data_IF_097061091485
#
_entry.id   IF_097061091485
#
_cell.length_a   1.000
_cell.length_b   1.000
_cell.length_c   1.000
_cell.angle_alpha   90.00
_cell.angle_beta   90.00
_cell.angle_gamma   90.00
#
_symmetry.space_group_name_H-M   'P 1'
#
loop_
_entity.id
_entity.type
_entity.pdbx_description
1 polymer ?
#
# COMPACT_ATOMS: atom_id res chain seq x y z
N UNK A 1 11.27 -10.04 2.42
CA UNK A 1 10.86 -9.20 1.33
C UNK A 1 10.89 -10.21 -0.15
N UNK A 2 10.02 -9.71 -0.56
CA UNK A 2 9.95 -10.27 -2.16
C UNK A 2 10.17 -9.86 -3.28
N UNK A 3 10.52 -9.88 -4.76
CA UNK A 3 10.82 -9.17 -5.34
C UNK A 3 10.52 -9.82 -6.98
N UNK A 4 10.10 -8.92 -7.69
CA UNK A 4 10.45 -9.87 -9.29
C UNK A 4 11.48 -8.98 -10.08
N UNK A 5 11.40 -9.94 -10.88
CA UNK A 5 12.29 -9.38 -12.33
C UNK A 5 11.28 -9.13 -13.44
N UNK A 6 11.37 -7.77 -13.75
CA UNK A 6 11.01 -7.18 -14.76
C UNK A 6 10.73 -8.17 -16.12
N UNK A 7 9.77 -8.06 -17.12
CA UNK A 7 10.01 -9.06 -17.97
C UNK A 7 10.07 -10.57 -18.24
N UNK A 8 10.02 -11.04 -16.93
CA UNK A 8 10.54 -12.32 -16.11
C UNK A 8 9.03 -12.74 -15.15
N UNK A 9 9.61 -14.82 -14.78
CA UNK A 9 8.43 -14.97 -14.19
C UNK A 9 9.30 -15.12 -12.83
N UNK A 10 10.63 -14.63 -12.81
CA UNK A 10 11.34 -14.95 -11.85
C UNK A 10 11.36 -14.06 -11.04
N UNK A 11 11.57 -14.73 -9.17
CA UNK A 11 11.18 -13.87 -8.62
C UNK A 11 12.48 -14.12 -7.17
N UNK A 12 12.70 -13.36 -6.39
CA UNK A 12 14.04 -13.92 -5.45
C UNK A 12 13.55 -12.78 -4.07
N UNK A 13 14.18 -13.68 -2.88
CA UNK A 13 13.08 -13.12 -1.88
C UNK A 13 14.74 -12.50 -1.21
N UNK A 14 14.84 -11.62 0.06
CA UNK A 14 15.18 -10.96 0.78
C UNK A 14 15.15 -10.83 2.02
N UNK A 15 16.40 -11.63 2.70
CA UNK A 15 16.11 -11.83 4.17
C UNK A 15 16.98 -10.41 4.84
N UNK A 16 16.10 -9.87 5.72
CA UNK A 16 16.81 -8.59 6.21
C UNK A 16 17.47 -8.97 7.59
N UNK A 17 17.67 -10.15 8.48
CA UNK A 17 17.96 -10.32 9.11
C UNK A 17 19.52 -10.96 9.30
N UNK A 18 19.72 -11.76 8.29
CA UNK A 18 20.75 -12.23 7.25
C UNK A 18 21.48 -11.32 5.99
N UNK A 19 20.73 -10.10 5.49
CA UNK A 19 20.96 -9.72 4.80
C UNK A 19 21.24 -10.68 3.24
N UNK A 20 20.32 -11.56 3.45
CA UNK A 20 21.09 -12.38 1.95
C UNK A 20 19.64 -12.46 1.18
N UNK A 21 20.20 -12.96 -0.19
CA UNK A 21 18.94 -12.73 -1.27
C UNK A 21 19.15 -14.09 -1.42
N UNK A 22 18.21 -14.73 -1.79
CA UNK A 22 17.48 -16.26 -2.13
C UNK A 22 16.59 -16.25 -3.72
N UNK A 23 17.19 -16.76 -4.43
CA UNK A 23 16.36 -17.13 -6.36
C UNK A 23 14.93 -17.71 -5.50
N UNK A 24 14.31 -17.37 -6.05
CA UNK A 24 12.70 -18.78 -5.86
C UNK A 24 12.79 -19.25 -6.75
N UNK A 25 13.52 -18.70 -8.22
CA UNK A 25 12.91 -18.76 -10.07
C UNK A 25 11.60 -18.40 -10.24
N UNK A 26 10.61 -18.69 -10.98
CA UNK A 26 9.20 -18.57 -11.48
C UNK A 26 8.43 -19.18 -10.41
N UNK A 27 8.56 -19.72 -9.49
CA UNK A 27 7.94 -20.53 -8.68
C UNK A 27 6.26 -20.60 -8.58
N UNK A 28 5.92 -21.10 -9.88
CA UNK A 28 4.59 -21.63 -10.95
C UNK A 28 4.44 -19.72 -10.89
N UNK A 29 4.35 -18.85 -11.52
CA UNK A 29 4.02 -17.77 -12.00
C UNK A 29 3.51 -17.95 -12.99
N UNK A 30 2.64 -17.43 -13.68
CA UNK A 30 2.29 -17.96 -15.19
C UNK A 30 2.43 -16.53 -15.78
N UNK A 31 2.22 -15.41 -15.44
CA UNK A 31 2.17 -14.04 -15.54
C UNK A 31 3.68 -13.60 -15.56
N UNK A 32 4.48 -12.38 -16.24
CA UNK A 32 5.53 -11.70 -16.36
C UNK A 32 5.48 -10.70 -14.82
N UNK A 33 6.75 -10.42 -14.57
CA UNK A 33 6.70 -9.74 -13.18
C UNK A 33 7.07 -7.74 -13.91
N UNK A 34 6.04 -7.44 -14.74
CA UNK A 34 5.73 -6.23 -15.68
C UNK A 34 4.50 -5.82 -15.48
N UNK A 35 4.52 -3.96 -14.96
CA UNK A 35 3.19 -3.38 -14.41
C UNK A 35 2.62 -4.19 -13.96
N UNK A 36 3.03 -4.89 -12.75
CA UNK A 36 1.73 -5.42 -11.67
C UNK A 36 2.02 -4.98 -10.60
N UNK A 37 0.96 -4.49 -9.85
CA UNK A 37 1.07 -4.13 -8.56
C UNK A 37 0.80 -5.43 -7.41
N UNK A 38 1.60 -5.61 -6.60
CA UNK A 38 1.69 -6.32 -5.26
C UNK A 38 0.84 -6.03 -4.42
N UNK A 39 -0.28 -6.69 -3.98
CA UNK A 39 -0.54 -5.96 -2.50
C UNK A 39 -0.78 -7.46 -1.56
N UNK A 40 -0.12 -6.87 -0.74
CA UNK A 40 -0.21 -7.78 0.43
C UNK A 40 -1.30 -8.21 1.18
N UNK A 41 -1.60 -9.28 1.25
CA UNK A 41 -3.04 -9.75 2.12
C UNK A 41 -3.03 -10.01 3.46
N UNK A 42 -4.45 -10.35 4.64
CA UNK A 42 -4.08 -10.15 5.88
C UNK A 42 -3.22 -11.88 6.41
N UNK A 43 -3.41 -12.62 5.45
CA UNK A 43 -2.65 -13.89 5.78
C UNK A 43 -1.31 -13.86 5.42
N UNK A 44 -0.55 -12.70 4.92
CA UNK A 44 0.76 -12.51 4.76
C UNK A 44 0.67 -13.16 2.91
N UNK A 45 0.00 -13.06 2.33
CA UNK A 45 0.20 -13.90 0.97
C UNK A 45 -0.09 -12.61 0.16
N UNK A 46 -0.14 -12.39 -1.42
CA UNK A 46 0.33 -11.29 -2.18
C UNK A 46 -0.12 -11.88 -3.41
N UNK A 47 -1.32 -10.78 -3.63
CA UNK A 47 -2.07 -10.56 -4.59
C UNK A 47 -1.27 -9.84 -6.17
N UNK A 48 -1.68 -10.23 -7.28
CA UNK A 48 -1.67 -9.55 -8.11
C UNK A 48 -2.85 -9.91 -9.50
N UNK A 49 -3.02 -8.76 -10.14
CA UNK A 49 -4.02 -8.85 -11.59
C UNK A 49 -2.63 -9.21 -12.61
N UNK A 50 -3.03 -10.07 -13.57
CA UNK A 50 -1.89 -10.25 -14.35
C UNK A 50 -2.25 -9.30 -15.58
N UNK A 51 -1.36 -8.78 -16.20
CA UNK A 51 -1.00 -7.74 -17.36
C UNK A 51 -0.94 -8.64 -18.46
N UNK A 52 -0.39 -9.17 -19.19
CA UNK A 52 0.18 -10.33 -20.10
C UNK A 52 -1.33 -11.23 -20.35
N UNK A 53 -1.46 -11.80 -19.42
CA UNK A 53 -2.44 -13.03 -19.67
C UNK A 53 -3.51 -12.63 -18.73
N UNK A 54 -3.86 -11.36 -18.65
CA UNK A 54 -5.13 -10.51 -18.47
C UNK A 54 -6.60 -11.24 -18.75
N UNK A 55 -7.17 -11.36 -18.16
CA UNK A 55 -7.84 -10.70 -16.93
C UNK A 55 -7.83 -12.05 -16.44
N UNK A 56 -6.69 -12.68 -15.62
CA UNK A 56 -6.28 -13.69 -15.00
C UNK A 56 -6.00 -13.09 -13.19
N UNK A 57 -5.64 -13.63 -12.37
CA UNK A 57 -4.63 -13.04 -11.29
C UNK A 57 -4.13 -14.33 -10.75
N UNK A 58 -3.05 -13.73 -10.03
CA UNK A 58 -2.15 -14.66 -9.40
C UNK A 58 -1.97 -14.37 -7.43
N UNK A 59 -1.54 -15.38 -6.94
CA UNK A 59 -1.54 -15.37 -5.34
C UNK A 59 -0.34 -15.64 -5.12
N UNK A 60 1.02 -15.43 -4.00
CA UNK A 60 1.82 -15.64 -4.24
C UNK A 60 1.79 -15.93 -2.62
N UNK A 61 2.20 -17.41 -2.06
CA UNK A 61 2.47 -18.05 -0.67
C UNK A 61 3.71 -17.87 0.06
N UNK A 62 4.49 -17.08 0.36
CA UNK A 62 5.43 -17.20 1.23
C UNK A 62 5.64 -18.10 2.21
N UNK A 63 4.74 -18.90 2.39
CA UNK A 63 5.29 -20.19 3.34
C UNK A 63 5.34 -21.40 2.37
N UNK A 64 4.68 -21.78 1.11
CA UNK A 64 4.92 -22.24 0.38
C UNK A 64 6.13 -22.61 -0.99
N UNK A 65 6.23 -20.54 -0.64
CA UNK A 65 6.96 -20.19 -2.10
C UNK A 65 6.69 -20.47 -3.65
N UNK A 66 5.57 -20.48 -3.58
CA UNK A 66 4.65 -20.55 -4.60
C UNK A 66 3.77 -19.58 -5.30
N UNK A 67 3.61 -19.31 -6.43
CA UNK A 67 2.25 -18.93 -7.22
C UNK A 67 1.14 -19.96 -7.08
N UNK A 68 0.05 -19.24 -7.30
CA UNK A 68 -0.92 -20.05 -7.56
C UNK A 68 -2.25 -19.28 -8.09
N UNK A 69 -2.82 -19.30 -9.50
CA UNK A 69 -3.94 -18.63 -9.96
C UNK A 69 -4.82 -18.18 -8.65
N UNK A 70 -5.00 -16.91 -8.99
CA UNK A 70 -6.41 -16.58 -8.02
C UNK A 70 -7.56 -16.40 -8.66
N UNK A 71 -7.92 -16.57 -9.62
CA UNK A 71 -9.19 -16.60 -10.77
C UNK A 71 -9.43 -15.65 -11.68
N UNK A 72 -10.07 -15.23 -12.48
CA UNK A 72 -10.03 -14.19 -13.38
C UNK A 72 -10.76 -12.93 -12.65
N UNK A 73 -10.72 -11.53 -13.15
CA UNK A 73 -10.64 -10.21 -12.54
C UNK A 73 -11.91 -10.18 -13.08
N UNK A 74 -12.53 -10.74 -14.18
CA UNK A 74 -14.00 -10.70 -14.76
C UNK A 74 -13.79 -9.50 -15.78
N UNK A 75 -13.06 -8.73 -15.94
CA UNK A 75 -12.72 -7.10 -16.75
C UNK A 75 -11.18 -7.11 -16.41
N UNK A 76 -11.00 -6.92 -17.89
CA UNK A 76 -9.66 -6.65 -18.56
C UNK A 76 -9.12 -5.30 -17.77
N UNK A 77 -8.36 -5.07 -16.76
CA UNK A 77 -7.90 -4.60 -15.75
C UNK A 77 -6.52 -3.83 -16.71
N UNK A 78 -6.16 -4.04 -17.67
CA UNK A 78 -4.64 -3.82 -18.58
C UNK A 78 -5.12 -3.17 -19.69
N UNK A 79 -4.26 -2.41 -19.79
CA UNK A 79 -4.09 -1.71 -21.40
C UNK A 79 -2.87 -2.35 -22.03
N UNK A 80 -3.52 -2.68 -22.93
CA UNK A 80 -2.19 -2.89 -24.12
C UNK A 80 -1.27 -1.77 -24.55
N UNK A 81 -0.05 -2.17 -24.21
CA UNK A 81 0.63 -0.90 -25.10
C UNK A 81 0.81 -0.51 -26.43
N UNK A 82 0.60 0.57 -26.79
CA UNK A 82 0.38 0.43 -28.51
C UNK A 82 1.53 0.72 -29.30
N UNK A 83 2.94 0.72 -28.26
CA UNK A 83 4.07 1.09 -29.08
C UNK A 83 5.00 0.16 -28.95
N UNK A 84 6.01 -0.53 -29.82
CA UNK A 84 7.06 -1.33 -29.57
C UNK A 84 8.16 -0.37 -29.15
N UNK A 85 8.50 -0.73 -27.67
CA UNK A 85 10.06 -0.53 -27.32
C UNK A 85 11.02 -1.12 -27.63
N UNK A 86 12.25 -0.54 -27.86
CA UNK A 86 13.52 -1.08 -28.37
C UNK A 86 14.67 -0.83 -27.62
N UNK A 87 15.23 -1.94 -26.97
CA UNK A 87 16.53 -2.13 -26.20
C UNK A 87 17.79 -1.02 -26.94
N UNK A 88 17.96 0.36 -26.49
CA UNK A 88 19.05 0.99 -26.05
C UNK A 88 20.30 0.99 -26.17
N UNK A 89 20.37 -0.03 -25.06
CA UNK A 89 21.96 -0.80 -24.56
C UNK A 89 21.31 -2.19 -24.12
N UNK A 90 22.68 -3.10 -23.92
CA UNK A 90 22.65 -4.59 -23.24
C UNK A 90 23.24 -5.03 -24.35
N UNK A 91 23.05 -6.78 -24.58
CA UNK A 91 23.99 -7.45 -25.23
C UNK A 91 23.03 -7.68 -26.64
N UNK A 92 21.63 -7.12 -26.59
CA UNK A 92 21.22 -7.00 -28.14
C UNK A 92 20.51 -5.78 -27.93
N UNK A 93 21.12 -4.46 -28.04
CA UNK A 93 20.90 -3.23 -28.38
C UNK A 93 19.40 -3.07 -29.55
N UNK A 94 19.21 -3.55 -30.46
CA UNK A 94 18.23 -3.46 -31.39
C UNK A 94 17.24 -4.33 -31.05
N UNK A 95 16.67 -5.58 -29.78
CA UNK A 95 15.95 -6.21 -29.82
C UNK A 95 14.87 -5.30 -29.86
N UNK A 96 13.61 -5.58 -30.24
CA UNK A 96 12.16 -4.87 -30.03
C UNK A 96 11.36 -5.51 -29.56
N UNK A 97 10.66 -4.95 -28.08
CA UNK A 97 9.50 -5.58 -27.80
C UNK A 97 8.41 -5.08 -27.72
N UNK A 98 6.88 -5.54 -27.72
CA UNK A 98 5.96 -4.65 -27.39
C UNK A 98 5.67 -4.73 -25.70
N UNK A 99 5.96 -3.91 -24.80
CA UNK A 99 5.56 -3.83 -23.46
C UNK A 99 3.95 -4.52 -23.46
N UNK A 100 4.47 -5.07 -21.97
CA UNK A 100 2.82 -5.74 -21.71
C UNK A 100 1.66 -4.88 -21.43
N UNK A 101 1.80 -3.29 -21.36
CA UNK A 101 0.91 -2.44 -21.28
C UNK A 101 0.70 -2.03 -19.40
N UNK A 102 -0.17 -1.52 -19.36
CA UNK A 102 -0.10 -0.54 -17.66
C UNK A 102 -1.82 -0.97 -17.10
N UNK A 103 -1.55 -1.02 -16.03
CA UNK A 103 -2.30 -1.53 -15.02
C UNK A 103 -2.40 -0.30 -13.96
N UNK A 104 -3.80 -0.27 -12.90
CA UNK A 104 -3.94 0.65 -12.37
C UNK A 104 -3.44 0.16 -10.47
N UNK A 105 -3.45 0.89 -9.46
CA UNK A 105 -3.55 0.48 -8.42
C UNK A 105 -4.17 -0.59 -7.67
N UNK A 106 -3.52 -1.57 -6.95
CA UNK A 106 -4.64 -2.40 -6.03
C UNK A 106 -4.67 -2.11 -4.60
N UNK A 107 -5.40 -2.01 -3.72
CA UNK A 107 -5.88 -1.07 -2.57
C UNK A 107 -6.13 -2.55 -1.56
N UNK A 108 -5.62 -3.45 -0.65
CA UNK A 108 -6.59 -3.75 0.69
C UNK A 108 -6.82 -2.84 1.19
N UNK A 109 -8.75 -3.43 1.69
CA UNK A 109 -9.46 -2.71 2.49
C UNK A 109 -9.83 -3.08 3.74
N UNK A 110 -10.00 -2.35 4.30
CA UNK A 110 -10.17 -2.82 6.15
C UNK A 110 -11.35 -3.86 6.31
N UNK A 111 -12.27 -4.02 5.42
CA UNK A 111 -13.21 -5.49 5.18
C UNK A 111 -12.40 -6.94 4.38
N UNK A 112 -11.27 -6.55 4.43
CA UNK A 112 -10.63 -7.64 3.80
C UNK A 112 -10.67 -7.40 2.41
N UNK A 113 -11.51 -6.73 1.47
CA UNK A 113 -11.51 -7.17 0.10
C UNK A 113 -10.48 -6.27 -0.88
N UNK A 114 -9.77 -6.57 -1.75
CA UNK A 114 -8.96 -5.94 -2.68
C UNK A 114 -9.76 -4.76 -3.15
N UNK A 115 -9.76 -3.61 -3.42
CA UNK A 115 -10.12 -2.76 -4.66
C UNK A 115 -9.29 -2.15 -5.62
N UNK A 116 -9.33 -2.89 -7.16
CA UNK A 116 -7.91 -2.94 -8.12
C UNK A 116 -8.51 -2.22 -8.97
N UNK A 117 -8.10 -1.38 -9.67
CA UNK A 117 -8.18 -0.69 -10.80
C UNK A 117 -7.26 -1.15 -11.76
N UNK A 118 -8.36 -0.24 -12.87
CA UNK A 118 -7.35 -0.37 -14.66
C UNK A 118 -7.10 0.57 -15.46
N UNK A 119 -6.31 0.35 -16.20
CA UNK A 119 -5.75 1.43 -17.09
C UNK A 119 -6.79 0.98 -18.23
N UNK A 120 -7.00 2.69 -19.55
CA UNK A 120 -7.77 2.52 -20.93
C UNK A 120 -6.42 2.78 -21.26
N UNK A 121 -5.03 3.90 -20.88
CA UNK A 121 -4.45 4.82 -21.52
C UNK A 121 -3.31 3.97 -22.73
N UNK A 122 -3.58 3.08 -23.27
CA UNK A 122 -2.97 2.80 -23.92
C UNK A 122 -3.11 2.46 -25.64
N UNK A 123 -4.35 2.98 -25.76
CA UNK A 123 -5.24 3.14 -27.23
C UNK A 123 -6.53 2.36 -27.12
N UNK A 124 -7.10 2.25 -25.90
CA UNK A 124 -8.32 1.93 -25.87
C UNK A 124 -9.54 3.41 -25.74
N UNK A 125 -10.17 2.97 -26.33
CA UNK A 125 -11.45 4.34 -26.39
C UNK A 125 -12.21 3.69 -25.31
N UNK A 126 -12.43 3.54 -24.10
CA UNK A 126 -13.34 3.23 -23.09
C UNK A 126 -12.84 3.60 -21.54
N UNK A 127 -13.51 4.00 -20.33
CA UNK A 127 -13.72 3.53 -19.31
C UNK A 127 -13.22 3.05 -18.66
N UNK A 128 -11.48 3.00 -18.00
CA UNK A 128 -11.17 2.04 -17.04
C UNK A 128 -11.90 1.22 -16.08
N UNK A 129 -11.75 -0.33 -16.51
CA UNK A 129 -12.13 -1.15 -15.13
C UNK A 129 -12.08 -1.14 -14.11
N UNK A 130 -12.27 -1.41 -13.06
CA UNK A 130 -12.22 -2.01 -11.88
C UNK A 130 -12.91 -3.28 -11.07
N UNK A 131 -12.09 -4.02 -10.62
CA UNK A 131 -12.80 -5.31 -9.63
C UNK A 131 -12.25 -5.41 -8.49
N UNK A 132 -13.32 -6.02 -7.55
CA UNK A 132 -12.84 -6.09 -6.25
C UNK A 132 -12.72 -7.91 -5.72
N UNK A 133 -11.70 -8.38 -5.46
CA UNK A 133 -11.50 -9.14 -4.89
C UNK A 133 -11.72 -9.71 -3.43
N UNK A 134 -11.94 -10.87 -3.32
CA UNK A 134 -12.78 -11.42 -2.21
C UNK A 134 -12.04 -12.42 -1.65
N UNK A 135 -11.11 -12.43 -0.85
CA UNK A 135 -10.54 -13.34 -0.19
C UNK A 135 -11.23 -14.70 0.40
N UNK A 136 -10.70 -15.89 0.30
CA UNK A 136 -11.15 -17.28 0.87
C UNK A 136 -10.33 -18.29 0.77
N UNK A 137 -10.09 -18.27 2.06
CA UNK A 137 -8.82 -19.38 2.81
C UNK A 137 -7.72 -18.86 1.69
N UNK A 138 -6.47 -20.10 0.62
CA UNK A 138 -5.97 -19.64 0.33
C UNK A 138 -5.86 -19.18 -1.51
N UNK A 139 -8.09 -18.84 -1.63
CA UNK A 139 -7.96 -18.54 -2.75
C UNK A 139 -8.68 -17.60 -2.74
N UNK A 140 -9.98 -17.42 -3.50
CA UNK A 140 -10.95 -16.07 -3.27
C UNK A 140 -11.84 -16.32 -5.02
N UNK A 141 -12.08 -14.92 -4.84
CA UNK A 141 -12.96 -14.77 -5.97
C UNK A 141 -13.35 -13.18 -6.07
N UNK A 142 -13.47 -12.95 -7.28
CA UNK A 142 -13.96 -11.46 -7.96
C UNK A 142 -15.22 -11.12 -8.63
N UNK A 143 -14.97 -9.90 -8.49
CA UNK A 143 -16.38 -8.91 -8.79
C UNK A 143 -16.40 -8.05 -9.67
N UNK A 144 -16.69 -7.20 -10.72
CA UNK A 144 -17.37 -6.32 -11.60
C UNK A 144 -16.99 -5.41 -10.19
N UNK A 145 -16.10 -4.21 -10.27
CA UNK A 145 -16.19 -2.67 -9.53
C UNK A 145 -17.38 -1.78 -10.32
N UNK A 146 -17.34 -0.75 -10.02
CA UNK A 146 -17.66 0.58 -10.70
C UNK A 146 -16.32 1.04 -11.67
N UNK A 147 -16.86 1.00 -12.96
CA UNK A 147 -15.88 1.84 -13.98
C UNK A 147 -15.63 3.22 -13.63
N UNK A 148 -14.68 3.45 -13.76
CA UNK A 148 -14.35 5.57 -13.52
C UNK A 148 -15.27 6.17 -14.27
N UNK A 149 -15.74 6.79 -13.61
CA UNK A 149 -16.81 8.27 -14.46
C UNK A 149 -15.57 8.83 -14.96
N UNK A 150 -16.21 9.82 -15.86
CA UNK A 150 -15.96 10.87 -17.00
C UNK A 150 -14.88 10.10 -18.25
N UNK A 151 -14.83 8.99 -18.42
CA UNK A 151 -14.17 8.42 -19.52
C UNK A 151 -12.59 8.11 -18.97
N UNK A 152 -12.29 8.12 -17.64
CA UNK A 152 -11.09 7.99 -16.82
C UNK A 152 -10.73 6.54 -16.73
N UNK A 153 -9.01 6.91 -15.79
CA UNK A 153 -8.58 5.70 -15.79
C UNK A 153 -7.79 5.71 -14.92
N UNK A 154 -7.10 5.00 -14.35
CA UNK A 154 -5.80 4.73 -13.04
C UNK A 154 -4.25 4.27 -13.82
N UNK A 155 -4.12 3.82 -15.20
CA UNK A 155 -3.36 3.51 -15.32
C UNK A 155 -1.72 4.54 -15.08
N UNK A 156 -1.12 3.64 -14.69
CA UNK A 156 0.63 4.69 -13.81
C UNK A 156 0.35 5.79 -13.17
N UNK A 157 -0.87 5.74 -12.09
CA UNK A 157 -1.35 6.11 -10.94
C UNK A 157 -1.21 5.73 -10.06
N UNK A 158 -1.95 6.39 -8.86
CA UNK A 158 -1.56 6.24 -7.40
C UNK A 158 -3.01 5.98 -6.40
N UNK A 159 -2.95 5.12 -5.58
CA UNK A 159 -4.31 4.98 -4.80
C UNK A 159 -3.58 4.64 -3.26
N UNK A 160 -4.38 5.33 -2.77
CA UNK A 160 -4.57 5.62 -0.67
C UNK A 160 -5.38 4.90 -0.27
N UNK A 161 -5.36 4.08 0.65
CA UNK A 161 -6.88 4.00 1.56
C UNK A 161 -6.62 4.77 2.59
N UNK A 162 -7.59 5.75 3.02
CA UNK A 162 -8.42 6.54 3.51
C UNK A 162 -8.43 6.08 4.74
N UNK A 163 -8.40 6.80 6.06
CA UNK A 163 -8.79 6.69 7.61
C UNK A 163 -10.47 6.32 7.50
N UNK A 164 -11.18 6.44 6.25
CA UNK A 164 -12.88 6.21 6.62
C UNK A 164 -12.96 4.72 6.20
N UNK A 165 -12.17 4.26 5.55
CA UNK A 165 -11.74 2.90 4.66
C UNK A 165 -12.36 2.95 3.51
N UNK A 166 -12.34 3.89 2.81
CA UNK A 166 -12.54 4.57 0.95
C UNK A 166 -10.95 4.51 0.69
N UNK A 167 -11.17 4.58 -0.47
CA UNK A 167 -9.93 4.33 -1.28
C UNK A 167 -9.57 5.29 -2.54
N UNK A 168 -9.09 5.99 -2.13
CA UNK A 168 -8.90 7.49 -2.83
C UNK A 168 -8.15 7.01 -4.15
N UNK A 169 -8.37 7.39 -5.09
CA UNK A 169 -7.53 7.02 -6.85
C UNK A 169 -7.51 8.15 -7.64
N UNK A 170 -6.04 8.34 -7.33
CA UNK A 170 -5.98 9.46 -8.84
C UNK A 170 -6.38 9.01 -10.26
N UNK A 171 -6.69 9.60 -11.17
CA UNK A 171 -6.88 9.29 -12.57
C UNK A 171 -5.91 9.87 -13.17
N UNK A 172 -6.03 9.53 -13.95
CA UNK A 172 -4.67 10.01 -15.34
C UNK A 172 -5.32 11.24 -16.30
N UNK A 173 -6.25 11.89 -16.00
CA UNK A 173 -6.85 13.02 -16.31
C UNK A 173 -6.90 13.79 -15.15
N UNK A 174 -6.26 13.74 -14.33
CA UNK A 174 -6.21 14.87 -12.64
C UNK A 174 -7.48 14.45 -12.02
N UNK A 175 -8.38 13.84 -11.97
CA UNK A 175 -9.51 13.92 -11.43
C UNK A 175 -8.79 12.43 -9.63
N UNK A 176 -9.47 13.27 -8.97
CA UNK A 176 -9.62 12.51 -7.61
C UNK A 176 -11.10 11.64 -7.19
N UNK A 177 -11.03 10.60 -7.20
CA UNK A 177 -11.87 9.43 -6.79
C UNK A 177 -12.13 8.72 -5.54
N UNK A 178 -13.04 8.83 -4.80
CA UNK A 178 -13.15 7.93 -3.98
C UNK A 178 -14.05 7.04 -4.25
N UNK A 179 -13.67 5.75 -3.79
CA UNK A 179 -14.30 4.43 -3.39
C UNK A 179 -14.88 4.04 -2.46
N UNK A 180 -16.11 4.05 -1.99
CA UNK A 180 -16.55 3.29 -0.35
C UNK A 180 -16.95 2.22 -0.74
N UNK A 181 -16.89 1.06 -1.46
CA UNK A 181 -16.90 -0.22 -1.30
C UNK A 181 -18.19 -0.21 -2.50
N UNK A 182 -18.82 0.76 -2.59
CA UNK A 182 -20.15 0.04 -3.93
C UNK A 182 -20.10 1.19 -5.01
N UNK A 183 -19.76 2.29 -5.16
CA UNK A 183 -19.33 3.39 -5.85
C UNK A 183 -18.11 4.45 -5.83
N UNK A 184 -17.87 5.09 -6.88
CA UNK A 184 -16.39 5.51 -7.13
C UNK A 184 -17.05 6.80 -7.59
N UNK A 185 -16.38 8.06 -6.81
CA UNK A 185 -17.17 9.14 -7.21
C UNK A 185 -16.07 10.23 -7.26
N UNK A 186 -16.62 11.14 -8.32
CA UNK A 186 -15.45 12.57 -8.17
C UNK A 186 -15.20 13.15 -7.19
N UNK A 187 -14.20 13.67 -6.08
CA UNK A 187 -14.40 14.78 -5.13
C UNK A 187 -13.41 15.64 -5.50
N UNK A 188 -12.58 15.94 -6.69
CA UNK A 188 -11.64 16.76 -6.80
C UNK A 188 -11.37 16.88 -8.32
N UNK A 189 -10.95 17.86 -9.04
CA UNK A 189 -10.06 18.44 -10.45
C UNK A 189 -9.08 19.06 -10.17
N UNK A 190 -8.12 18.56 -11.09
CA UNK A 190 -6.86 19.59 -11.39
C UNK A 190 -5.96 19.13 -10.50
N UNK A 191 -5.80 17.90 -10.28
CA UNK A 191 -4.84 17.32 -9.28
C UNK A 191 -3.66 16.89 -10.17
N UNK A 192 -2.36 16.74 -10.16
CA UNK A 192 -1.15 16.40 -11.05
C UNK A 192 -0.26 16.05 -9.69
N UNK A 193 -0.34 14.58 -9.90
CA UNK A 193 0.65 13.44 -8.84
C UNK A 193 1.64 12.67 -9.22
N UNK A 194 2.71 12.73 -9.35
CA UNK A 194 3.72 12.14 -9.59
C UNK A 194 4.37 11.27 -8.11
N UNK A 195 3.24 11.23 -7.19
CA UNK A 195 3.66 10.98 -6.10
C UNK A 195 2.47 11.11 -4.91
N UNK A 196 1.54 10.30 -4.21
CA UNK A 196 0.80 10.12 -3.53
C UNK A 196 0.98 9.34 -1.99
N UNK A 197 1.03 9.98 -0.82
CA UNK A 197 1.48 9.74 0.51
C UNK A 197 0.18 10.12 1.73
N UNK A 198 -0.06 8.61 2.23
CA UNK A 198 -1.13 9.25 3.43
C UNK A 198 -0.24 9.70 4.56
N UNK A 199 -0.34 10.59 4.92
CA UNK A 199 0.23 11.03 6.58
C UNK A 199 -0.36 10.89 7.80
N UNK A 200 0.47 10.86 8.73
CA UNK A 200 0.03 10.71 9.78
C UNK A 200 -1.04 11.16 10.77
N UNK A 201 -1.26 12.33 9.81
CA UNK A 201 -2.61 13.65 10.06
C UNK A 201 -4.28 12.41 9.54
N UNK A 202 -4.08 11.55 8.69
CA UNK A 202 -4.93 10.84 8.02
C UNK A 202 -5.41 11.94 6.64
N UNK A 203 -4.81 12.74 6.35
CA UNK A 203 -4.63 13.86 5.45
C UNK A 203 -3.50 12.56 4.17
N UNK A 204 -4.27 13.20 3.08
CA UNK A 204 -2.97 12.67 1.97
C UNK A 204 -2.61 13.62 1.23
N UNK A 205 -0.84 13.53 0.83
CA UNK A 205 -0.06 14.64 0.63
C UNK A 205 -0.08 13.99 -1.07
N UNK A 206 -0.14 14.75 -2.19
CA UNK A 206 -0.08 14.78 -3.60
C UNK A 206 0.90 15.57 -3.63
N UNK A 207 2.33 14.76 -4.29
CA UNK A 207 2.81 15.43 -5.02
C UNK A 207 3.35 15.63 -6.35
N UNK A 208 3.79 16.87 -7.16
CA UNK A 208 3.95 16.92 -8.71
C UNK A 208 5.40 17.79 -8.44
N UNK A 209 6.11 17.98 -10.03
CA UNK A 209 7.37 18.26 -9.91
C UNK A 209 7.32 19.81 -9.78
N UNK A 210 6.23 20.76 -9.39
CA UNK A 210 6.20 21.99 -9.06
C UNK A 210 5.05 22.03 -7.77
N UNK A 211 4.45 21.90 -6.95
CA UNK A 211 3.43 22.02 -5.82
C UNK A 211 3.44 20.65 -5.10
N UNK A 212 2.83 21.19 -4.27
CA UNK A 212 2.81 20.02 -3.17
C UNK A 212 0.99 19.87 -2.67
N UNK A 213 0.17 19.47 -2.98
CA UNK A 213 -1.32 20.07 -2.80
C UNK A 213 -1.66 18.52 -1.26
N UNK A 214 -2.57 19.04 -0.13
CA UNK A 214 -2.87 17.79 0.70
C UNK A 214 -4.67 17.92 0.44
N UNK A 215 -5.14 16.86 0.27
CA UNK A 215 -6.65 16.06 0.29
C UNK A 215 -6.31 15.48 1.58
N UNK A 216 -7.89 16.15 2.58
CA UNK A 216 -8.48 16.36 3.64
C UNK A 216 -9.36 15.04 3.28
N UNK A 217 -9.50 14.07 3.54
CA UNK A 217 -10.66 13.05 3.55
C UNK A 217 -11.88 13.68 4.41
N UNK A 218 -13.14 13.29 4.39
CA UNK A 218 -14.33 13.03 4.93
C UNK A 218 -14.11 11.63 5.88
N UNK A 219 -15.23 11.65 6.89
CA UNK A 219 -15.41 10.84 7.70
C UNK A 219 -14.32 10.62 8.50
N UNK A 220 -14.71 8.99 9.63
CA UNK A 220 -13.98 9.37 11.05
C UNK A 220 -13.53 7.68 10.60
N UNK A 221 -12.30 6.99 11.42
CA UNK A 221 -12.25 5.46 11.24
C UNK A 221 -12.95 5.06 12.26
N UNK A 222 -13.34 3.38 11.94
CA UNK A 222 -14.08 3.02 13.08
C UNK A 222 -13.21 2.55 13.92
N UNK A 223 -13.87 2.22 15.30
CA UNK A 223 -13.35 2.13 16.46
C UNK A 223 -12.03 0.66 16.21
N UNK A 224 -12.96 0.07 15.90
CA UNK A 224 -12.12 -1.46 15.47
C UNK A 224 -10.97 -1.30 14.55
N UNK A 225 -10.53 -0.46 14.16
CA UNK A 225 -9.46 0.08 13.00
C UNK A 225 -8.39 0.42 13.71
N UNK A 226 -8.29 1.06 14.85
CA UNK A 226 -7.24 1.92 15.67
C UNK A 226 -6.55 0.97 16.23
N UNK A 227 -5.26 1.32 16.24
CA UNK A 227 -4.27 0.49 16.75
C UNK A 227 -4.43 0.71 18.63
N UNK A 228 -4.17 -0.17 19.43
CA UNK A 228 -3.87 -0.50 20.81
C UNK A 228 -2.77 -0.41 21.25
N UNK A 229 -2.04 0.15 21.94
CA UNK A 229 -1.46 0.21 23.19
C UNK A 229 -1.50 -0.61 24.52
N UNK A 230 -0.96 -1.59 24.54
CA UNK A 230 -0.87 -2.83 25.80
C UNK A 230 0.15 -2.37 26.51
N UNK A 231 1.26 -2.12 26.28
CA UNK A 231 2.28 -2.12 27.42
C UNK A 231 3.58 -1.41 26.36
N UNK A 232 4.06 -0.47 27.32
CA UNK A 232 4.92 0.51 26.83
C UNK A 232 5.55 1.01 28.64
N UNK A 233 6.71 1.41 28.34
CA UNK A 233 7.47 2.09 30.06
C UNK A 233 6.78 3.23 30.08
N UNK A 234 6.63 3.35 31.48
CA UNK A 234 5.94 4.96 32.23
C UNK A 234 6.68 6.14 32.30
N UNK A 235 8.25 5.96 32.20
CA UNK A 235 9.36 6.72 32.15
C UNK A 235 10.62 6.04 31.10
N UNK A 236 10.26 7.55 30.16
CA UNK A 236 11.48 6.72 29.02
C UNK A 236 12.40 8.24 28.97
N UNK A 237 13.83 7.93 28.35
CA UNK A 237 14.49 8.63 28.64
C UNK A 237 15.07 9.10 26.99
N UNK A 238 15.27 10.38 26.80
CA UNK A 238 15.78 11.12 25.65
C UNK A 238 17.04 10.05 25.19
N UNK A 239 16.82 10.05 23.71
CA UNK A 239 18.16 9.46 23.54
C UNK A 239 18.28 7.77 23.67
N UNK A 240 17.44 7.41 24.12
CA UNK A 240 17.25 5.44 24.54
C UNK A 240 15.88 4.81 23.56
N UNK A 241 16.38 3.90 23.57
CA UNK A 241 15.60 3.15 22.97
C UNK A 241 14.35 2.12 23.76
N UNK A 242 13.29 2.13 23.47
CA UNK A 242 12.34 1.26 24.62
C UNK A 242 11.01 0.35 23.32
N UNK A 243 10.78 -0.34 23.76
CA UNK A 243 9.88 -1.45 22.94
C UNK A 243 8.62 -1.18 23.75
N UNK A 244 7.47 -1.38 22.53
CA UNK A 244 6.03 -1.07 22.68
C UNK A 244 5.73 -2.16 21.96
N UNK A 245 4.18 -2.12 22.93
CA UNK A 245 3.88 -3.48 22.52
C UNK A 245 2.07 -3.32 22.27
N UNK A 246 1.39 -4.32 21.44
CA UNK A 246 -0.68 -3.88 21.11
C UNK A 246 -0.73 -4.52 19.97
N UNK A 247 -1.67 -3.85 19.57
CA UNK A 247 -2.62 -4.88 18.16
C UNK A 247 -2.60 -4.12 16.62
N UNK A 248 -2.18 -4.06 15.98
CA UNK A 248 -2.70 -3.15 14.54
C UNK A 248 -1.60 -2.13 14.60
N UNK A 249 -0.58 -2.64 14.76
CA UNK A 249 0.80 -1.49 14.59
C UNK A 249 1.05 -1.37 13.15
N UNK A 250 0.73 -2.29 12.46
CA UNK A 250 1.26 -2.22 10.52
C UNK A 250 -0.18 -1.61 10.44
N UNK A 251 -1.14 -1.56 10.86
CA UNK A 251 -2.50 -0.76 10.18
C UNK A 251 -3.26 -2.02 9.61
N UNK A 252 -4.09 -1.62 8.90
CA UNK A 252 -5.27 -2.93 7.88
C UNK A 252 -4.64 -3.28 6.38
N UNK A 253 -4.19 -2.23 6.16
CA UNK A 253 -3.29 -2.56 4.82
C UNK A 253 -1.74 -1.79 4.37
N UNK A 254 -1.04 -2.36 3.31
CA UNK A 254 -0.13 -1.12 3.33
C UNK A 254 -0.49 0.32 2.84
N UNK A 255 -1.65 0.51 2.38
CA UNK A 255 -2.64 1.68 2.20
C UNK A 255 -1.81 2.31 1.30
N UNK A 256 -0.89 2.04 0.29
CA UNK A 256 -0.66 3.08 -0.31
C UNK A 256 -0.17 2.20 -1.66
N UNK A 257 -0.87 2.23 -3.33
CA UNK A 257 0.19 1.44 -4.35
C UNK A 257 0.34 2.50 -5.36
N UNK A 258 0.96 2.62 -6.24
CA UNK A 258 1.00 2.77 -7.61
C UNK A 258 0.49 1.59 -8.24
N UNK A 259 0.73 1.97 -9.58
CA UNK A 259 0.30 0.40 -10.34
C UNK A 259 1.18 -0.98 -10.81
N UNK A 260 2.15 -0.23 -10.64
CA UNK A 260 3.42 -1.23 -10.86
C UNK A 260 4.71 -1.15 -9.78
N UNK A 261 5.29 -0.34 -10.28
CA UNK A 261 7.03 0.03 -9.94
C UNK A 261 7.39 0.48 -8.05
N UNK A 262 6.12 1.71 -7.73
CA UNK A 262 6.28 2.04 -6.45
C UNK A 262 4.83 1.88 -5.40
N UNK A 263 5.74 1.20 -4.39
CA UNK A 263 4.67 1.17 -2.97
C UNK A 263 5.12 2.08 -1.86
N UNK A 264 4.55 3.74 -1.39
CA UNK A 264 4.66 4.07 -0.27
C UNK A 264 4.06 3.15 0.64
N UNK A 265 4.61 2.57 0.83
CA UNK A 265 4.00 1.82 2.38
C UNK A 265 3.76 2.47 3.67
N UNK A 266 2.29 2.75 3.93
CA UNK A 266 2.31 3.37 5.49
C UNK A 266 1.95 2.53 6.57
N UNK A 267 1.87 1.12 6.39
CA UNK A 267 1.68 -0.11 7.00
C UNK A 267 2.96 -0.69 8.32
N UNK A 268 3.77 0.72 8.61
CA UNK A 268 4.82 0.30 9.78
C UNK A 268 4.30 1.92 10.79
N UNK A 269 4.83 0.67 12.58
CA UNK A 269 4.02 1.81 13.02
C UNK A 269 4.58 3.08 13.36
N UNK A 270 4.60 4.84 13.39
CA UNK A 270 4.85 5.52 14.10
C UNK A 270 4.72 5.92 15.25
N UNK A 271 5.55 6.24 16.17
CA UNK A 271 5.14 6.18 17.69
C UNK A 271 5.56 7.96 17.68
N UNK A 272 3.94 8.45 17.89
CA UNK A 272 4.08 10.58 17.97
C UNK A 272 3.85 10.41 19.69
N UNK A 273 4.73 11.44 19.97
CA UNK A 273 4.56 11.70 21.61
C UNK A 273 3.91 13.32 21.71
N UNK A 274 3.30 13.69 21.98
CA UNK A 274 3.23 15.37 22.56
C UNK A 274 3.38 15.66 24.32
N UNK A 275 4.13 16.46 24.12
CA UNK A 275 4.74 17.27 25.45
C UNK A 275 3.43 18.04 26.02
N UNK A 276 2.89 17.48 27.31
CA UNK A 276 1.18 18.36 27.46
C UNK A 276 1.47 19.68 28.01
N UNK A 277 2.87 20.12 28.17
CA UNK A 277 2.69 21.38 28.88
C UNK A 277 2.87 22.38 27.06
N UNK A 278 3.77 21.84 26.38
CA UNK A 278 3.99 22.62 24.92
C UNK A 278 3.10 22.93 24.02
N UNK A 279 2.23 21.36 24.41
CA UNK A 279 1.98 20.74 22.60
C UNK A 279 2.74 20.64 21.44
N UNK A 280 3.94 20.66 21.36
CA UNK A 280 4.82 20.15 20.43
C UNK A 280 5.07 18.37 20.66
N UNK A 281 5.00 18.28 18.91
CA UNK A 281 4.65 16.73 18.60
C UNK A 281 5.82 16.76 18.09
N UNK A 282 6.62 15.01 18.56
CA UNK A 282 7.38 14.42 18.33
C UNK A 282 7.26 12.84 17.80
N UNK A 283 7.80 13.10 16.65
CA UNK A 283 7.99 11.25 15.98
C UNK A 283 9.08 10.77 16.11
N UNK A 284 8.68 9.55 17.07
CA UNK A 284 10.26 8.43 16.84
C UNK A 284 10.39 7.63 16.20
N UNK A 285 11.43 7.16 15.62
CA UNK A 285 11.85 6.35 14.75
C UNK A 285 11.79 4.84 15.22
N UNK A 286 11.19 4.01 14.43
CA UNK A 286 10.40 2.52 14.75
C UNK A 286 11.50 1.68 13.89
N UNK A 287 11.62 1.06 14.76
CA UNK A 287 12.70 -0.56 14.23
C UNK A 287 12.40 -1.98 14.78
N UNK A 288 12.96 -3.24 14.31
CA UNK A 288 12.66 -4.58 14.63
C UNK A 288 11.59 -4.55 15.33
N UNK A 289 10.49 -4.68 13.94
CA UNK A 289 9.26 -4.85 13.85
C UNK A 289 8.93 -6.72 14.04
N UNK A 290 7.75 -7.03 15.24
CA UNK A 290 7.81 -8.05 15.11
C UNK A 290 7.22 -8.57 14.44
N UNK A 291 6.80 -8.56 13.37
CA UNK A 291 5.89 -8.21 11.66
C UNK A 291 5.88 -7.23 10.75
N UNK A 292 6.05 -7.45 9.71
CA UNK A 292 5.26 -6.54 8.66
C UNK A 292 3.88 -6.79 7.89
N UNK A 293 2.88 -7.95 8.55
CA UNK A 293 1.98 -8.47 7.81
C UNK A 293 0.62 -7.16 8.21
N UNK A 294 -0.23 -6.63 7.72
CA UNK A 294 -0.85 -6.28 7.83
C UNK A 294 -2.20 -6.95 8.41
N UNK A 295 -3.34 -5.98 8.67
CA UNK A 295 -4.58 -6.44 9.49
C UNK A 295 -4.47 -7.38 10.78
N UNK A 296 -3.32 -7.51 11.73
CA UNK A 296 -3.03 -8.31 12.10
C UNK A 296 -4.12 -9.18 13.37
N UNK A 297 -5.35 -8.18 13.08
CA UNK A 297 -6.40 -8.29 14.36
C UNK A 297 -6.39 -7.95 16.01
N UNK A 298 -6.54 -8.91 16.64
CA UNK A 298 -6.03 -8.86 17.96
C UNK A 298 -4.77 -9.36 18.26
N UNK A 299 -4.01 -10.27 17.63
CA UNK A 299 -3.03 -10.54 17.84
C UNK A 299 -1.98 -9.55 18.41
N UNK A 300 -0.84 -9.63 19.13
CA UNK A 300 -0.16 -8.80 20.03
C UNK A 300 1.07 -8.57 19.14
N UNK A 301 1.60 -7.41 18.50
CA UNK A 301 2.62 -7.45 17.63
C UNK A 301 3.51 -6.21 18.81
N UNK A 302 4.50 -5.98 18.45
CA UNK A 302 5.86 -4.78 19.19
C UNK A 302 6.37 -4.45 17.94
N UNK A 303 6.83 -3.20 18.44
CA UNK A 303 8.18 -2.49 17.77
C UNK A 303 9.32 -2.17 19.04
N UNK A 304 10.17 -1.66 18.65
CA UNK A 304 11.32 -0.58 19.25
C UNK A 304 11.32 1.02 18.85
N UNK A 305 11.52 2.08 19.79
CA UNK A 305 11.21 3.30 18.90
C UNK A 305 12.39 3.87 19.94
N UNK A 306 12.90 4.93 19.29
CA UNK A 306 13.89 6.03 19.52
C UNK A 306 13.67 6.95 19.94
N UNK A 307 13.48 7.41 21.68
CA UNK A 307 13.49 9.01 21.78
C UNK A 307 13.83 9.55 21.69
N UNK A 308 13.43 10.75 20.30
CA UNK A 308 14.30 11.84 20.27
C UNK A 308 15.16 12.26 21.22
N UNK A 309 16.48 12.55 20.65
CA UNK A 309 17.37 13.36 21.62
C UNK A 309 16.71 14.68 21.86
N UNK A 310 16.44 15.75 21.01
CA UNK A 310 15.45 17.14 21.05
C UNK A 310 14.02 16.68 21.65
N UNK A 311 13.62 16.02 21.87
CA UNK A 311 12.25 16.18 22.86
C UNK A 311 12.29 16.17 23.96
N UNK A 312 11.17 17.58 24.00
CA UNK A 312 11.09 18.09 26.00
C UNK A 312 11.09 17.06 27.06
N UNK A 313 11.38 17.73 27.95
CA UNK A 313 11.23 16.66 28.91
C UNK A 313 9.77 16.96 29.90
N UNK A 314 9.60 16.03 30.67
CA UNK A 314 7.81 16.24 31.64
C UNK A 314 6.75 15.26 31.11
N UNK A 315 6.13 15.41 30.97
CA UNK A 315 4.58 14.39 31.10
C UNK A 315 4.27 14.88 29.98
N UNK A 316 4.18 13.68 29.04
CA UNK A 316 3.62 13.05 27.45
C UNK A 316 2.80 12.49 27.22
N UNK A 317 2.23 12.81 26.14
CA UNK A 317 1.00 11.69 25.36
C UNK A 317 1.53 10.80 24.41
N UNK A 318 1.51 9.44 24.11
CA UNK A 318 2.09 8.81 23.55
C UNK A 318 0.95 7.85 22.30
N UNK A 319 1.07 7.78 21.03
CA UNK A 319 0.31 7.37 20.70
C UNK A 319 0.72 6.46 19.52
N UNK A 320 0.58 5.39 18.89
CA UNK A 320 0.86 4.57 17.58
C UNK A 320 0.13 5.00 16.38
N UNK A 321 0.12 5.34 15.67
CA UNK A 321 0.01 5.62 14.49
C UNK A 321 0.21 4.97 13.11
N UNK A 322 -0.94 4.50 12.58
CA UNK A 322 -1.00 3.58 11.34
C UNK A 322 -1.69 3.81 10.32
N UNK A 323 -1.07 4.02 9.14
CA UNK A 323 -2.36 3.77 8.21
C UNK A 323 -3.22 5.39 8.64
N UNK A 324 -2.51 6.19 8.60
CA UNK A 324 -3.14 7.80 9.11
C UNK A 324 -3.77 7.38 10.14
N UNK A 325 -4.62 6.29 10.99
CA UNK A 325 -4.96 6.48 12.61
C UNK A 325 -4.51 6.18 13.62
N UNK A 326 -4.73 6.86 14.92
CA UNK A 326 -3.80 7.23 15.58
C UNK A 326 -4.61 6.07 16.94
N UNK A 327 -3.39 5.62 17.85
CA UNK A 327 -4.63 4.97 18.73
C UNK A 327 -4.90 5.54 19.99
N UNK A 328 -5.61 5.21 20.65
CA UNK A 328 -5.88 6.07 22.56
C UNK A 328 -4.79 6.67 22.64
N UNK A 329 -4.26 7.69 23.29
CA UNK A 329 -3.27 8.29 23.91
C UNK A 329 -2.64 7.43 25.43
N UNK A 330 -1.57 7.30 25.84
CA UNK A 330 -1.20 6.63 26.99
C UNK A 330 -0.23 7.82 27.64
N UNK A 331 -0.34 8.19 28.62
CA UNK A 331 0.57 8.98 29.02
C UNK A 331 2.16 8.05 29.68
N UNK A 332 3.18 9.29 29.44
CA UNK A 332 4.30 9.02 29.81
C UNK A 332 5.20 10.03 30.35
N UNK A 333 5.60 9.72 31.28
CA UNK A 333 7.12 10.93 31.64
C UNK A 333 8.27 10.34 30.50
N UNK A 334 8.83 12.04 30.09
CA UNK A 334 10.23 12.07 29.58
C UNK A 334 11.34 12.82 30.83
N UNK A 335 12.30 12.00 30.52
CA UNK A 335 13.49 12.55 31.25
C UNK A 335 14.57 13.41 30.46
#
# INVERSE_FOLDING_TARGET
FVVGQKLTQKDAAFDPSTLQWTMLGDAGKSDFNAEEGWTLLPDGTILTADVKNAPNSERYNPATGQWKSAGSTIVDLHSPSPYKQCLTYGPKPQDCYLPPGEIGPAILRPDGTVFATGSASGGGSGAGHTAIFHPSGSGGSWTTGPDFPNGDDAGDSFAALLPSGNVLVLGVEGYLYEFNGTSLSTTGQGYAGDNMLLLPSGQVMLVSYSSISLYTPSGQPQAAWLPTVTKVAKSIARGQTYSISGTQFNGLSQAMAFGDEFQNATNYPLVRMTNTASGHVFYAKTHDHSTMGVATGSSIVSTHFDVPSGMETGTSTLQVVANGIASKAVTVTVK
#
